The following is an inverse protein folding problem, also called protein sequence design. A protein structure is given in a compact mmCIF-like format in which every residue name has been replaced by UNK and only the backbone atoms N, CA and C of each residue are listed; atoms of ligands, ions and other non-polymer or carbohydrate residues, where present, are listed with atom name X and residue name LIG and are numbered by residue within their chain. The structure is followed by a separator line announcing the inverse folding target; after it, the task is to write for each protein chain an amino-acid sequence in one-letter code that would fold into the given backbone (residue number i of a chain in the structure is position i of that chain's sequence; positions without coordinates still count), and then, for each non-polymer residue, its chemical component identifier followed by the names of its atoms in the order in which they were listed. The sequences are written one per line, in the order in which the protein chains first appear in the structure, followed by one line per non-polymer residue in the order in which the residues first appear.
data_IF_941807624176
#
_entry.id   IF_941807624176
#
_cell.length_a   1.000
_cell.length_b   1.000
_cell.length_c   1.000
_cell.angle_alpha   90.00
_cell.angle_beta   90.00
_cell.angle_gamma   90.00
#
_symmetry.space_group_name_H-M   'P 1'
#
loop_
_entity.id
_entity.type
_entity.pdbx_description
1 polymer ?
#
# COMPACT_ATOMS: atom_id res chain seq x y z
N UNK A 1 22.24 26.93 -0.18
CA UNK A 1 22.82 25.41 0.05
C UNK A 1 21.55 25.44 1.47
N UNK A 2 20.59 25.31 1.15
CA UNK A 2 19.13 25.09 2.10
C UNK A 2 17.79 24.41 1.15
N UNK A 3 18.21 24.44 -0.08
CA UNK A 3 17.06 23.98 -1.16
C UNK A 3 16.66 22.58 -1.69
N UNK A 4 17.95 22.47 -1.32
CA UNK A 4 18.41 20.65 -1.83
C UNK A 4 17.83 19.84 -0.65
N UNK A 5 18.16 19.95 0.46
CA UNK A 5 17.58 19.42 1.43
C UNK A 5 16.16 19.29 1.97
N UNK A 6 15.51 19.87 1.12
CA UNK A 6 13.81 19.78 1.66
C UNK A 6 13.42 18.91 0.15
N UNK A 7 14.49 19.32 -1.35
CA UNK A 7 14.24 18.07 -2.31
C UNK A 7 14.20 16.90 -2.11
N UNK A 8 15.49 16.68 -1.49
CA UNK A 8 15.68 15.10 -1.14
C UNK A 8 15.15 14.33 0.37
N UNK A 9 14.23 14.78 1.04
CA UNK A 9 13.63 14.57 2.00
C UNK A 9 11.73 14.37 1.29
N UNK A 10 11.56 15.03 0.44
CA UNK A 10 10.43 15.29 0.01
C UNK A 10 10.58 14.38 -1.52
N UNK A 11 11.82 13.65 -1.61
CA UNK A 11 11.64 12.33 -2.88
C UNK A 11 12.18 11.55 -2.09
N UNK A 12 12.44 11.80 -0.60
CA UNK A 12 12.48 10.65 0.73
C UNK A 12 11.28 9.61 0.82
N UNK A 13 9.76 10.53 0.60
CA UNK A 13 8.57 10.17 1.02
C UNK A 13 7.81 9.56 0.02
N UNK A 14 9.07 9.44 -1.55
CA UNK A 14 8.68 8.39 -2.80
C UNK A 14 7.76 7.29 -2.44
N UNK A 15 6.31 7.19 -3.35
CA UNK A 15 5.74 6.31 -3.92
C UNK A 15 6.18 4.88 -2.94
N UNK A 16 5.24 4.37 -1.75
CA UNK A 16 5.02 3.18 -1.19
C UNK A 16 4.16 2.26 -2.21
N UNK A 17 4.80 1.37 -3.10
CA UNK A 17 3.77 0.26 -3.48
C UNK A 17 3.17 -0.25 -2.44
N UNK A 18 2.21 -0.62 -2.56
CA UNK A 18 1.05 -1.91 -1.78
C UNK A 18 0.84 -3.31 -2.89
N UNK A 19 1.39 -3.71 -2.19
CA UNK A 19 1.54 -5.20 -3.40
C UNK A 19 -0.04 -6.01 -2.88
N UNK A 20 -1.22 -6.43 -3.22
CA UNK A 20 -1.97 -7.06 -2.82
C UNK A 20 -1.48 -8.81 -3.33
N UNK A 21 -1.46 -9.56 -2.18
CA UNK A 21 -1.31 -10.63 -2.49
C UNK A 21 -3.04 -11.21 -1.63
N UNK A 22 -3.69 -11.74 -3.02
CA UNK A 22 -4.89 -12.21 -2.43
C UNK A 22 -4.33 -13.68 -2.17
N UNK A 23 -6.00 -14.26 -1.34
CA UNK A 23 -5.54 -15.60 -0.61
C UNK A 23 -6.91 -16.36 -1.09
N UNK A 24 -7.11 -16.80 -1.85
CA UNK A 24 -8.22 -17.45 -2.30
C UNK A 24 -8.45 -18.90 -0.69
N UNK A 25 -9.50 -19.13 -0.06
CA UNK A 25 -9.40 -20.25 0.87
C UNK A 25 -8.97 -20.77 1.18
N UNK A 26 -7.68 -21.78 0.05
CA UNK A 26 -6.69 -22.67 -0.02
C UNK A 26 -5.47 -22.63 -0.06
N UNK A 27 -5.26 -21.40 0.84
CA UNK A 27 -3.18 -21.63 0.86
C UNK A 27 -2.93 -22.15 2.15
N UNK A 28 -2.30 -23.43 2.40
CA UNK A 28 -1.92 -24.32 2.89
C UNK A 28 -0.45 -23.05 4.14
N UNK A 29 -1.06 -23.36 5.23
CA UNK A 29 -0.65 -22.51 6.59
C UNK A 29 1.04 -22.71 6.05
N UNK A 30 1.50 -23.19 5.79
CA UNK A 30 3.46 -23.79 5.76
C UNK A 30 3.72 -22.41 4.79
N UNK A 31 3.38 -23.28 3.65
CA UNK A 31 3.69 -22.23 2.57
C UNK A 31 3.62 -20.67 2.41
N UNK A 32 2.30 -20.32 3.40
CA UNK A 32 2.00 -19.10 3.30
C UNK A 32 3.21 -17.93 4.77
N UNK A 33 3.21 -18.71 5.80
CA UNK A 33 4.54 -18.39 6.55
C UNK A 33 5.55 -18.14 6.12
N UNK A 34 6.39 -19.38 5.10
CA UNK A 34 7.61 -19.28 4.23
C UNK A 34 7.75 -18.31 3.45
N UNK A 35 6.33 -17.67 2.59
CA UNK A 35 6.51 -16.59 1.93
C UNK A 35 6.44 -15.00 2.33
N UNK A 36 5.40 -15.39 3.91
CA UNK A 36 5.78 -14.22 5.33
C UNK A 36 7.22 -14.00 5.54
N UNK A 37 8.26 -15.10 5.49
CA UNK A 37 9.56 -15.03 6.01
C UNK A 37 10.15 -14.80 4.75
N UNK A 38 10.42 -15.27 3.76
CA UNK A 38 11.58 -14.86 2.37
C UNK A 38 11.31 -13.54 2.64
N UNK A 39 9.92 -12.91 2.28
CA UNK A 39 9.46 -11.42 2.26
C UNK A 39 10.42 -10.40 2.71
N UNK A 40 10.99 -10.84 3.86
CA UNK A 40 11.16 -9.81 5.10
C UNK A 40 13.04 -9.46 4.70
N UNK A 41 13.29 -10.46 3.78
CA UNK A 41 14.46 -11.02 3.28
C UNK A 41 14.50 -9.73 1.62
N UNK A 42 13.91 -9.15 0.96
CA UNK A 42 14.05 -8.79 -0.15
C UNK A 42 13.57 -6.85 0.00
N UNK A 43 14.44 -6.62 0.05
CA UNK A 43 14.71 -4.65 0.61
C UNK A 43 13.78 -3.91 -0.70
N UNK A 44 12.61 -3.58 -0.40
CA UNK A 44 12.02 -2.02 -0.83
C UNK A 44 10.96 -2.14 -0.24
N UNK A 45 10.53 -0.76 0.22
CA UNK A 45 9.11 -0.21 0.87
C UNK A 45 8.03 -0.36 0.57
N UNK A 46 7.81 -2.22 0.27
CA UNK A 46 6.61 -2.64 -0.27
C UNK A 46 5.97 -2.92 0.60
N UNK A 47 4.53 -3.53 0.59
CA UNK A 47 3.46 -3.56 1.81
C UNK A 47 3.14 -4.67 1.24
N UNK A 48 2.78 -5.88 1.81
CA UNK A 48 2.00 -7.13 1.59
C UNK A 48 0.65 -7.38 2.32
N UNK A 49 -0.46 -7.01 1.56
CA UNK A 49 -1.73 -7.74 2.27
C UNK A 49 -2.78 -8.55 1.47
N UNK A 50 -3.42 -9.27 2.57
CA UNK A 50 -3.70 -10.60 2.32
C UNK A 50 -5.26 -10.18 2.31
N UNK A 51 -6.33 -10.28 1.77
CA UNK A 51 -7.48 -9.70 1.67
C UNK A 51 -8.33 -10.65 0.08
N UNK A 52 -9.84 -11.25 1.50
CA UNK A 52 -10.09 -11.90 -0.21
C UNK A 52 -10.70 -11.21 -1.51
N UNK A 53 -11.40 -11.58 -2.49
CA UNK A 53 -11.57 -11.02 -3.59
C UNK A 53 -13.04 -9.93 -2.96
N UNK A 54 -13.71 -10.91 -2.33
CA UNK A 54 -15.28 -10.33 -2.14
C UNK A 54 -15.21 -8.85 -0.52
N UNK A 55 -13.70 -8.77 -0.54
CA UNK A 55 -13.66 -7.94 0.61
C UNK A 55 -13.54 -6.54 0.02
N UNK A 56 -13.88 -5.25 0.96
CA UNK A 56 -14.00 -3.98 1.10
C UNK A 56 -12.33 -3.26 1.20
N UNK A 57 -11.67 -2.55 0.29
CA UNK A 57 -10.08 -2.11 0.60
C UNK A 57 -9.97 -1.10 1.77
N UNK A 58 -11.40 -0.67 1.85
CA UNK A 58 -11.07 -0.18 3.54
C UNK A 58 -10.36 -0.52 4.34
N UNK A 59 -10.37 -2.25 4.88
CA UNK A 59 -9.65 -2.53 5.70
C UNK A 59 -8.08 -2.78 5.33
N UNK A 60 -8.07 -2.76 4.19
CA UNK A 60 -6.39 -2.60 3.49
C UNK A 60 -5.81 -1.39 3.61
N UNK A 61 -6.34 -0.33 3.46
CA UNK A 61 -6.37 1.03 3.76
C UNK A 61 -6.36 1.55 4.73
N UNK A 62 -6.89 1.26 5.38
CA UNK A 62 -6.47 1.21 7.26
C UNK A 62 -5.66 0.60 7.72
N UNK A 63 -5.63 -0.25 7.73
CA UNK A 63 -3.92 -1.11 8.20
C UNK A 63 -3.15 -0.51 7.71
N UNK A 64 -2.88 0.30 6.44
CA UNK A 64 -2.09 0.85 5.47
C UNK A 64 -1.58 1.98 6.46
N UNK A 65 -2.10 2.93 6.38
CA UNK A 65 -2.72 4.37 6.97
C UNK A 65 -2.10 3.93 8.61
N UNK A 66 -2.79 3.27 9.48
CA UNK A 66 -2.30 2.81 10.67
C UNK A 66 -0.64 2.25 10.78
N UNK A 67 -0.58 1.23 9.79
CA UNK A 67 0.90 0.80 9.86
C UNK A 67 2.42 1.98 9.65
N UNK A 68 1.82 3.18 8.84
CA UNK A 68 2.42 4.11 8.56
C UNK A 68 2.10 5.19 9.65
N UNK A 69 1.22 5.46 10.49
CA UNK A 69 1.14 6.40 10.79
C UNK A 69 0.84 7.97 10.49
N UNK A 70 0.39 7.72 9.06
CA UNK A 70 -0.89 8.62 8.48
C UNK A 70 -2.13 8.79 8.29
N UNK A 71 -2.26 10.01 8.06
CA UNK A 71 -4.08 10.31 8.11
C UNK A 71 -4.48 10.08 6.89
N UNK A 72 -5.53 9.27 6.98
CA UNK A 72 -6.18 8.05 5.77
C UNK A 72 -6.67 9.31 4.28
N UNK A 73 -7.05 10.67 5.24
CA UNK A 73 -7.44 11.51 4.48
C UNK A 73 -6.05 12.11 3.54
N UNK A 74 -5.12 12.30 4.51
CA UNK A 74 -3.59 12.21 3.51
C UNK A 74 -3.32 11.31 2.78
N UNK A 75 -3.56 10.45 2.26
CA UNK A 75 -3.66 9.15 1.27
C UNK A 75 -4.26 9.28 0.07
N UNK A 76 -3.71 8.96 -1.34
CA UNK A 76 -4.17 8.78 -2.25
C UNK A 76 -3.48 7.61 -2.80
N UNK A 77 -4.79 6.09 -2.62
CA UNK A 77 -4.99 4.62 -3.63
C UNK A 77 -5.01 5.31 -4.73
N UNK A 78 -4.09 4.54 -5.92
CA UNK A 78 -4.44 4.13 -7.10
C UNK A 78 -4.10 2.74 -7.32
N UNK A 79 -5.42 2.39 -8.38
CA UNK A 79 -4.76 1.12 -8.92
C UNK A 79 -4.81 1.23 -10.55
N UNK A 80 -3.81 0.81 -11.24
CA UNK A 80 -3.73 1.79 -13.00
C UNK A 80 -3.94 2.74 -12.79
N UNK A 81 -3.21 3.73 -12.35
CA UNK A 81 -3.29 5.22 -11.78
C UNK A 81 -4.37 5.63 -12.25
N UNK A 82 -5.77 4.78 -11.49
CA UNK A 82 -6.95 5.77 -11.54
C UNK A 82 -7.67 5.67 -9.44
N UNK A 83 -7.91 6.30 -8.93
CA UNK A 83 -8.03 6.36 -7.32
C UNK A 83 -9.25 5.51 -6.94
N UNK A 84 -9.08 4.43 -6.24
CA UNK A 84 -9.34 3.34 -5.38
C UNK A 84 -10.26 4.25 -4.62
N UNK A 85 -11.78 3.67 -4.25
CA UNK A 85 -12.73 4.24 -3.22
C UNK A 85 -12.47 2.93 -2.13
N UNK A 86 -13.08 3.07 -0.92
CA UNK A 86 -13.22 2.31 0.18
C UNK A 86 -14.30 1.26 0.29
N UNK A 87 -15.12 1.10 -0.76
CA UNK A 87 -16.34 0.35 -0.80
C UNK A 87 -16.36 -0.64 -2.04
N UNK A 88 -14.86 -0.11 -2.69
CA UNK A 88 -14.64 -1.37 -3.81
C UNK A 88 -14.16 -2.52 -3.05
N UNK A 89 -14.35 -3.87 -4.08
CA UNK A 89 -13.24 -4.62 -3.90
C UNK A 89 -12.52 -4.77 -4.69
N UNK A 90 -11.98 -5.85 -4.68
CA UNK A 90 -10.57 -7.05 -5.48
C UNK A 90 -11.67 -6.98 -7.06
N UNK A 91 -12.85 -7.92 -6.09
CA UNK A 91 -13.18 -8.80 -7.44
C UNK A 91 -13.86 -7.80 -8.51
N UNK A 92 -14.61 -6.23 -8.16
CA UNK A 92 -15.43 -5.72 -8.88
C UNK A 92 -13.90 -4.86 -9.33
N UNK A 93 -12.94 -5.38 -9.38
CA UNK A 93 -11.88 -4.02 -10.18
C UNK A 93 -11.08 -4.82 -11.11
N UNK A 94 -11.28 -6.61 -10.64
CA UNK A 94 -10.62 -7.85 -11.69
C UNK A 94 -9.46 -7.96 -11.20
N UNK A 95 -8.86 -7.73 -9.97
CA UNK A 95 -7.53 -7.90 -9.68
C UNK A 95 -7.41 -9.39 -9.52
N UNK A 96 -5.90 -9.62 -9.74
CA UNK A 96 -5.06 -10.85 -9.70
C UNK A 96 -4.11 -10.74 -8.43
N UNK A 97 -3.66 -12.38 -8.63
CA UNK A 97 -2.64 -12.19 -7.48
C UNK A 97 -1.10 -11.65 -7.98
N UNK A 98 -0.68 -10.68 -7.14
CA UNK A 98 0.07 -9.59 -6.85
C UNK A 98 -0.14 -8.23 -7.88
N UNK A 99 -1.14 -8.33 -8.15
CA UNK A 99 -1.34 -7.07 -8.19
C UNK A 99 -1.31 -5.70 -7.33
N UNK A 100 -0.72 -4.49 -7.56
CA UNK A 100 0.08 -3.27 -7.09
C UNK A 100 -0.78 -2.21 -7.02
N UNK A 101 -0.99 -1.45 -5.72
CA UNK A 101 -1.53 -0.17 -5.45
C UNK A 101 -0.93 0.43 -5.09
N UNK A 102 -0.76 2.06 -5.74
CA UNK A 102 0.22 3.01 -5.36
C UNK A 102 -0.29 3.67 -4.16
N UNK A 103 -0.06 3.74 -3.38
CA UNK A 103 -0.14 4.35 -2.13
C UNK A 103 0.63 6.02 -1.83
N UNK A 104 0.23 7.32 -2.82
CA UNK A 104 0.72 8.21 -2.91
C UNK A 104 0.10 9.42 -1.35
N UNK A 105 0.86 9.55 -0.72
CA UNK A 105 0.63 10.86 0.16
C UNK A 105 0.33 11.80 -0.84
N UNK A 106 -0.64 12.85 -0.19
CA UNK A 106 -0.94 14.30 -0.42
C UNK A 106 0.23 14.92 0.09
N UNK A 107 0.68 15.44 -0.54
CA UNK A 107 1.59 16.29 -0.49
C UNK A 107 1.43 17.86 0.02
N UNK A 108 1.10 17.55 1.73
CA UNK A 108 1.27 18.27 2.08
C UNK A 108 2.48 19.20 3.05
N UNK A 109 3.09 20.19 1.80
CA UNK A 109 4.55 21.10 1.60
C UNK A 109 4.08 21.77 3.18
N UNK A 110 5.45 21.54 3.95
CA UNK A 110 5.72 21.99 5.16
C UNK A 110 5.45 23.59 5.57
N UNK A 111 4.77 23.55 6.64
CA UNK A 111 4.33 24.90 7.31
C UNK A 111 5.47 24.87 8.19
N UNK A 112 7.04 25.05 7.90
CA UNK A 112 7.73 25.15 9.04
C UNK A 112 7.51 26.67 9.27
N UNK A 113 7.70 27.32 10.56
CA UNK A 113 7.43 28.16 11.08
C UNK A 113 8.92 28.58 11.63
#
# INVERSE_FOLDING_TARGET
GRDLAIRIIELCRRQRRVVIQYVSREANTIAHALAGLMKQFHDGNEVFFRIKRSTQLKKLMNAYCDRQSVDFNSIAFLFDGRRLRVEQTPDELEMEEGDEIDAMLHQTGGAMA
#
